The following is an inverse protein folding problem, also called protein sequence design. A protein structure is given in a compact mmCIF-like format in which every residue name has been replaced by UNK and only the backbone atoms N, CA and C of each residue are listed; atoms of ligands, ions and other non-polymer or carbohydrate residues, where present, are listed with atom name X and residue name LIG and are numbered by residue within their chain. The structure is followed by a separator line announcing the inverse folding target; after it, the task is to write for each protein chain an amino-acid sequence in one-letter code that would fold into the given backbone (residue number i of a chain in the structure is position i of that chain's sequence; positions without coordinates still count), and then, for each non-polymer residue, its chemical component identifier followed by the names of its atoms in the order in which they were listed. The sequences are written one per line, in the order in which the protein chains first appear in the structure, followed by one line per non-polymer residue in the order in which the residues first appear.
data_IF_902306876217
#
_entry.id   IF_902306876217
#
_cell.length_a   1.000
_cell.length_b   1.000
_cell.length_c   1.000
_cell.angle_alpha   90.00
_cell.angle_beta   90.00
_cell.angle_gamma   90.00
#
_symmetry.space_group_name_H-M   'P 1'
#
loop_
_entity.id
_entity.type
_entity.pdbx_description
1 polymer ?
#
# COMPACT_ATOMS: atom_id res chain seq x y z
N UNK A 1 -9.84 -13.31 3.34
CA UNK A 1 -9.12 -14.02 4.42
C UNK A 1 -7.82 -12.38 4.46
N UNK A 2 -7.46 -11.68 5.53
CA UNK A 2 -6.08 -10.92 4.99
C UNK A 2 -4.81 -11.66 6.05
N UNK A 3 -3.68 -11.79 5.40
CA UNK A 3 -2.82 -12.21 5.94
C UNK A 3 -1.33 -11.34 5.42
N UNK A 4 -0.41 -11.45 6.82
CA UNK A 4 1.14 -10.70 6.57
C UNK A 4 1.64 -11.84 5.39
N UNK A 5 2.23 -10.73 4.70
CA UNK A 5 3.58 -11.17 3.54
C UNK A 5 4.22 -11.86 4.61
N UNK A 6 4.87 -13.06 3.81
CA UNK A 6 6.16 -14.09 3.71
C UNK A 6 6.19 -14.13 2.42
N UNK A 7 8.44 -14.73 2.86
CA UNK A 7 8.96 -14.68 1.20
C UNK A 7 7.54 -16.35 0.32
N UNK A 8 7.10 -16.63 1.10
CA UNK A 8 6.49 -17.75 0.40
C UNK A 8 5.43 -17.67 -0.63
N UNK A 9 4.82 -16.39 -0.33
CA UNK A 9 3.84 -15.35 -1.09
C UNK A 9 4.11 -14.24 -2.33
N UNK A 10 5.67 -14.57 -2.30
CA UNK A 10 6.34 -13.50 -3.02
C UNK A 10 6.24 -13.36 -4.79
N UNK A 11 5.64 -14.64 -5.35
CA UNK A 11 5.06 -14.80 -6.98
C UNK A 11 4.20 -14.16 -6.91
N UNK A 12 3.19 -14.60 -5.76
CA UNK A 12 1.49 -14.12 -5.73
C UNK A 12 1.83 -12.47 -5.77
N UNK A 13 2.21 -12.16 -4.86
CA UNK A 13 2.58 -10.53 -5.27
C UNK A 13 3.31 -9.87 -6.14
N UNK A 14 4.34 -10.39 -6.75
CA UNK A 14 5.02 -10.39 -7.76
C UNK A 14 4.07 -9.81 -9.41
N UNK A 15 3.05 -10.92 -9.12
CA UNK A 15 2.05 -10.87 -10.27
C UNK A 15 0.78 -9.89 -9.84
N UNK A 16 1.01 -9.53 -8.92
CA UNK A 16 -0.33 -8.19 -8.80
C UNK A 16 0.47 -7.11 -8.71
N UNK A 17 1.73 -6.80 -8.13
CA UNK A 17 2.78 -5.87 -8.44
C UNK A 17 3.13 -5.53 -9.71
N UNK A 18 2.61 -6.32 -10.63
CA UNK A 18 2.86 -6.12 -12.04
C UNK A 18 1.52 -5.64 -13.03
N UNK A 19 0.54 -6.32 -12.58
CA UNK A 19 -0.90 -5.40 -12.79
C UNK A 19 -0.69 -4.55 -12.08
N UNK A 20 -0.89 -3.71 -10.87
CA UNK A 20 -0.56 -2.33 -10.31
C UNK A 20 -0.10 -1.30 -10.87
N UNK A 21 1.26 -1.76 -11.32
CA UNK A 21 2.49 -0.89 -11.82
C UNK A 21 1.85 -0.66 -13.68
N UNK A 22 1.08 -1.81 -14.38
CA UNK A 22 0.70 -1.79 -15.71
C UNK A 22 -0.41 -0.49 -15.55
N UNK A 23 -1.30 -0.33 -14.62
CA UNK A 23 -2.41 0.40 -14.65
C UNK A 23 -1.83 1.58 -14.26
N UNK A 24 -0.93 2.08 -13.56
CA UNK A 24 -0.24 3.15 -13.24
C UNK A 24 0.32 4.03 -14.33
N UNK A 25 0.62 2.58 -15.52
CA UNK A 25 1.39 3.67 -16.50
C UNK A 25 2.80 3.37 -16.41
N UNK A 26 3.29 2.41 -15.83
CA UNK A 26 4.79 2.55 -15.43
C UNK A 26 5.74 2.07 -16.70
N UNK A 27 6.48 3.11 -16.91
CA UNK A 27 7.68 2.76 -18.02
C UNK A 27 8.56 1.58 -17.37
N UNK A 28 8.38 1.05 -16.14
CA UNK A 28 9.03 -0.15 -15.70
C UNK A 28 8.91 -0.97 -16.48
N UNK A 29 10.11 -1.74 -17.28
CA UNK A 29 10.00 -3.19 -17.63
C UNK A 29 9.31 -4.18 -16.90
N UNK A 30 8.92 -5.34 -17.54
CA UNK A 30 7.91 -5.81 -16.65
C UNK A 30 8.92 -7.16 -15.54
N UNK A 31 10.02 -7.19 -16.35
CA UNK A 31 11.25 -8.08 -15.77
C UNK A 31 11.50 -7.41 -14.66
N UNK A 32 11.41 -6.27 -14.89
CA UNK A 32 12.64 -5.21 -13.26
C UNK A 32 11.88 -5.00 -12.46
N UNK A 33 10.38 -5.22 -12.92
CA UNK A 33 8.99 -5.51 -11.59
C UNK A 33 9.58 -6.71 -10.72
N UNK A 34 9.52 -7.43 -11.23
CA UNK A 34 9.18 -8.99 -10.64
C UNK A 34 10.67 -9.52 -10.36
N UNK A 35 12.07 -8.89 -10.52
CA UNK A 35 13.37 -8.97 -10.27
C UNK A 35 13.38 -8.15 -8.98
N UNK A 36 13.70 -6.87 -9.86
CA UNK A 36 14.39 -5.77 -8.32
C UNK A 36 13.51 -5.32 -7.07
N UNK A 37 11.61 -5.26 -7.71
CA UNK A 37 11.42 -4.62 -7.14
C UNK A 37 10.57 -5.95 -5.97
N UNK A 38 10.74 -6.93 -6.68
CA UNK A 38 10.18 -8.04 -5.50
C UNK A 38 11.66 -8.44 -4.46
N UNK A 39 12.50 -8.32 -4.76
CA UNK A 39 13.68 -8.71 -3.82
C UNK A 39 13.83 -7.17 -3.25
N UNK A 40 13.30 -5.87 -3.37
CA UNK A 40 13.61 -5.03 -2.39
C UNK A 40 12.37 -4.94 -1.52
N UNK A 41 11.24 -5.59 -2.24
CA UNK A 41 10.36 -5.79 -1.08
C UNK A 41 10.93 -6.89 -0.19
N UNK A 42 11.11 -7.33 -0.25
CA UNK A 42 11.80 -8.91 0.87
C UNK A 42 12.62 -8.18 1.36
N UNK A 43 13.86 -7.42 1.02
CA UNK A 43 14.79 -7.04 2.18
C UNK A 43 14.00 -6.10 2.84
N UNK A 44 13.23 -4.80 2.80
CA UNK A 44 12.61 -3.95 3.25
C UNK A 44 11.52 -4.83 4.31
N UNK A 45 10.83 -5.81 4.15
CA UNK A 45 10.30 -6.53 5.02
C UNK A 45 11.10 -6.84 6.20
N UNK A 46 11.97 -7.78 5.22
CA UNK A 46 12.86 -8.58 6.40
C UNK A 46 13.21 -7.37 7.50
N UNK A 47 13.90 -6.38 7.12
CA UNK A 47 14.43 -4.83 7.93
C UNK A 47 13.27 -5.04 8.75
N UNK A 48 11.99 -4.80 8.78
CA UNK A 48 10.83 -4.48 10.05
C UNK A 48 10.61 -2.98 8.76
N UNK A 49 11.21 -2.58 7.85
CA UNK A 49 11.04 -0.82 7.33
C UNK A 49 9.70 -0.51 6.92
N UNK A 50 8.69 -1.92 6.53
CA UNK A 50 7.83 -2.19 5.47
C UNK A 50 6.83 -3.07 6.29
N UNK A 51 5.56 -3.27 5.86
CA UNK A 51 4.83 -4.12 6.11
C UNK A 51 3.93 -4.49 4.92
N UNK A 52 3.82 -5.76 4.62
CA UNK A 52 2.48 -6.07 3.64
C UNK A 52 1.46 -6.84 3.96
N UNK A 53 0.30 -6.31 3.94
CA UNK A 53 -1.02 -7.27 3.70
C UNK A 53 -1.08 -7.89 2.87
N UNK A 54 -1.62 -9.05 2.63
CA UNK A 54 -2.43 -9.40 1.34
C UNK A 54 -4.03 -10.24 1.81
N UNK A 55 -4.74 -10.13 0.46
CA UNK A 55 -6.04 -10.33 1.16
C UNK A 55 -6.74 -11.63 -0.22
N UNK A 56 -6.64 -12.26 0.45
CA UNK A 56 -7.35 -13.43 -0.50
C UNK A 56 -8.67 -14.10 -0.40
N UNK A 57 -8.80 -14.55 -1.68
CA UNK A 57 -10.26 -15.55 -1.96
C UNK A 57 -9.84 -16.55 -2.37
N UNK A 58 -10.26 -17.48 -0.87
CA UNK A 58 -9.43 -18.69 -0.78
C UNK A 58 -8.04 -19.22 -1.06
N UNK A 59 -7.55 -19.80 -1.79
CA UNK A 59 -6.10 -19.25 -2.46
C UNK A 59 -5.48 -18.11 -3.48
N UNK A 60 -6.36 -17.59 -4.18
CA UNK A 60 -6.18 -16.90 -4.96
C UNK A 60 -5.43 -15.35 -4.27
N UNK A 61 -4.18 -14.68 -4.67
CA UNK A 61 -4.73 -13.13 -4.02
C UNK A 61 -5.26 -12.34 -5.27
N UNK A 62 -6.03 -11.39 -4.04
CA UNK A 62 -6.86 -10.61 -4.65
C UNK A 62 -6.34 -9.22 -4.59
N UNK A 63 -5.74 -8.67 -3.51
CA UNK A 63 -5.46 -7.39 -3.14
C UNK A 63 -4.10 -7.10 -2.13
N UNK A 64 -3.64 -6.03 -2.26
CA UNK A 64 -2.05 -5.81 -1.53
C UNK A 64 -2.60 -4.36 -0.76
N UNK A 65 -1.86 -4.21 0.16
CA UNK A 65 -1.32 -3.29 1.10
C UNK A 65 0.17 -3.09 1.38
N UNK A 66 1.17 -2.01 0.93
CA UNK A 66 2.45 -1.79 1.56
C UNK A 66 2.36 -0.55 2.33
N UNK A 67 3.03 -0.51 4.13
CA UNK A 67 2.65 0.50 4.66
C UNK A 67 4.06 0.45 5.78
N UNK A 68 3.90 1.68 5.97
CA UNK A 68 5.01 1.76 7.31
C UNK A 68 4.64 2.49 7.96
N UNK A 69 5.48 3.33 9.84
CA UNK A 69 5.54 3.71 9.74
C UNK A 69 6.85 4.99 9.44
N UNK A 70 6.66 6.38 9.14
CA UNK A 70 7.75 7.17 8.67
C UNK A 70 8.45 6.89 9.23
N UNK A 71 9.90 6.71 9.46
CA UNK A 71 11.06 7.03 9.94
C UNK A 71 12.48 7.62 9.12
N UNK A 72 13.42 8.03 9.72
CA UNK A 72 14.40 9.02 9.07
C UNK A 72 15.23 7.64 8.71
N UNK A 73 15.42 5.90 9.24
CA UNK A 73 16.26 5.53 8.46
C UNK A 73 15.32 4.60 7.51
N UNK A 74 14.29 4.90 7.04
CA UNK A 74 13.53 4.46 6.16
C UNK A 74 13.66 5.33 4.58
N UNK A 75 13.91 4.07 3.67
CA UNK A 75 14.41 5.18 2.23
C UNK A 75 12.98 6.07 2.04
N UNK A 76 12.19 6.45 2.34
CA UNK A 76 11.15 7.09 2.47
C UNK A 76 10.56 7.84 3.67
N UNK A 77 10.74 8.70 3.65
CA UNK A 77 10.47 9.38 4.91
C UNK A 77 9.86 11.23 4.37
N UNK A 78 8.67 11.36 4.53
CA UNK A 78 8.23 12.67 4.19
C UNK A 78 7.52 13.48 5.79
N UNK A 79 6.83 12.39 6.42
CA UNK A 79 6.24 12.76 8.04
C UNK A 79 6.72 11.68 8.94
N UNK A 80 7.71 12.17 9.56
CA UNK A 80 8.04 11.14 10.57
C UNK A 80 7.26 10.91 11.96
N UNK A 81 7.16 9.71 12.25
CA UNK A 81 6.29 9.44 13.20
C UNK A 81 5.33 8.81 12.51
N UNK A 82 4.00 9.45 11.70
CA UNK A 82 3.11 9.06 10.66
C UNK A 82 3.70 7.52 10.12
N UNK A 83 1.81 7.80 10.34
CA UNK A 83 1.49 6.09 9.24
C UNK A 83 1.69 6.30 7.85
N UNK A 84 2.30 5.82 6.40
CA UNK A 84 2.18 5.66 5.36
C UNK A 84 1.81 4.52 4.42
N UNK A 85 0.78 4.73 3.94
CA UNK A 85 0.39 3.72 3.30
C UNK A 85 0.73 4.08 1.83
N UNK A 86 1.95 3.37 1.63
CA UNK A 86 2.65 3.38 0.08
C UNK A 86 2.09 2.77 -1.09
N UNK A 87 1.97 1.92 -1.15
CA UNK A 87 1.28 1.29 -1.94
C UNK A 87 -0.04 0.65 -1.98
N UNK A 88 -1.21 0.70 -2.60
CA UNK A 88 -2.96 -0.13 -2.25
C UNK A 88 -3.27 -0.68 -3.52
N UNK A 89 -3.65 -2.04 -3.70
CA UNK A 89 -3.83 -2.44 -4.82
C UNK A 89 -5.10 -3.82 -5.13
N UNK A 90 -6.46 -3.92 -5.34
CA UNK A 90 -7.30 -4.20 -5.01
C UNK A 90 -7.95 -4.88 -7.16
N UNK A 91 -7.44 -6.08 -7.23
CA UNK A 91 -7.49 -6.64 -8.44
C UNK A 91 -8.94 -6.38 -9.14
N UNK A 92 -8.86 -5.65 -10.44
CA UNK A 92 -10.31 -5.16 -11.25
C UNK A 92 -11.67 -6.09 -11.20
N UNK A 93 -11.69 -7.18 -11.17
CA UNK A 93 -13.26 -8.35 -10.33
C UNK A 93 -13.03 -8.12 -9.03
N UNK A 94 -12.32 -7.63 -8.16
CA UNK A 94 -12.77 -7.51 -6.94
C UNK A 94 -13.21 -6.43 -6.76
N UNK A 95 -13.13 -5.31 -7.20
CA UNK A 95 -13.26 -3.83 -6.88
C UNK A 95 -14.80 -3.90 -6.53
N UNK A 96 -15.66 -2.52 -5.67
CA UNK A 96 -16.50 -2.75 -5.16
C UNK A 96 -17.58 -3.69 -5.28
N UNK A 97 -16.85 -4.60 -4.24
CA UNK A 97 -17.24 -5.13 -3.51
C UNK A 97 -16.71 -5.19 -1.65
N UNK A 98 -16.08 -4.46 -1.68
CA UNK A 98 -15.94 -4.06 0.18
C UNK A 98 -14.67 -4.74 0.49
N UNK A 99 -13.59 -5.14 -0.73
CA UNK A 99 -12.46 -5.79 -0.28
C UNK A 99 -11.27 -4.65 0.12
N UNK A 100 -11.30 -3.41 -0.99
CA UNK A 100 -10.49 -2.32 -0.44
C UNK A 100 -10.84 -1.51 0.49
N UNK A 101 -12.08 -1.21 0.84
CA UNK A 101 -12.18 -0.89 2.74
C UNK A 101 -12.22 -1.95 3.85
N UNK A 102 -12.44 -3.13 3.41
CA UNK A 102 -11.85 -4.04 4.48
C UNK A 102 -10.19 -3.92 4.55
N UNK A 103 -9.65 -4.27 3.84
CA UNK A 103 -8.02 -4.29 3.84
C UNK A 103 -7.28 -2.49 3.94
N UNK A 104 -8.51 -1.23 3.98
CA UNK A 104 -7.55 -0.19 4.38
C UNK A 104 -7.98 -0.41 5.67
N UNK A 105 -8.94 -0.63 6.73
CA UNK A 105 -9.39 -0.80 7.44
C UNK A 105 -8.65 -1.60 8.37
N UNK A 106 -8.58 -3.03 7.91
CA UNK A 106 -7.06 -3.57 8.61
C UNK A 106 -5.86 -2.95 8.77
N UNK A 107 -5.30 -2.52 7.27
CA UNK A 107 -3.94 -1.52 7.54
C UNK A 107 -3.79 -0.56 8.63
N UNK A 108 -5.03 0.61 8.70
CA UNK A 108 -5.34 1.57 9.68
C UNK A 108 -4.69 0.99 10.59
N UNK A 109 -5.32 -0.07 10.91
CA UNK A 109 -5.87 -0.67 12.63
C UNK A 109 -4.20 -1.21 13.07
N UNK A 110 -3.50 -1.49 12.10
CA UNK A 110 -2.18 -2.29 12.55
C UNK A 110 -1.18 -0.89 12.48
N UNK A 111 -1.26 0.21 11.55
CA UNK A 111 -0.73 1.74 11.98
C UNK A 111 -0.89 1.94 13.36
N UNK A 112 -2.52 2.01 13.81
CA UNK A 112 -2.11 2.33 14.63
C UNK A 112 -1.57 1.43 16.24
N UNK A 113 -2.06 0.32 15.86
CA UNK A 113 -1.45 -0.91 16.47
C UNK A 113 0.26 -0.48 17.08
N UNK A 114 0.94 -0.18 15.85
CA UNK A 114 2.35 0.48 15.79
C UNK A 114 2.62 1.91 16.39
N UNK A 115 1.38 2.41 17.25
CA UNK A 115 1.53 3.48 17.69
C UNK A 115 1.58 4.93 16.65
N UNK A 116 0.97 5.19 15.72
CA UNK A 116 0.87 6.17 14.71
C UNK A 116 -0.63 6.69 15.07
N UNK A 117 -1.03 8.13 15.23
CA UNK A 117 -1.92 8.82 15.90
C UNK A 117 -2.50 9.19 13.91
N UNK A 118 -1.68 9.52 13.63
CA UNK A 118 -2.03 9.99 12.48
C UNK A 118 -1.38 9.33 10.97
N UNK A 119 -2.30 9.34 10.24
CA UNK A 119 -1.77 8.89 8.84
C UNK A 119 -1.79 9.38 7.59
N UNK A 120 -0.76 9.33 6.44
CA UNK A 120 -1.19 9.98 5.23
C UNK A 120 -1.18 8.99 4.42
N UNK A 121 -1.32 9.38 2.89
CA UNK A 121 -1.37 8.41 1.73
C UNK A 121 -1.31 9.83 0.85
N UNK A 122 -0.56 9.21 -0.52
CA UNK A 122 -0.63 9.85 -2.02
C UNK A 122 -1.62 9.63 -3.08
N UNK A 123 -2.14 10.00 -3.42
CA UNK A 123 -2.87 9.55 -4.52
C UNK A 123 -3.51 10.31 -6.02
N UNK A 124 -3.37 9.79 -6.96
CA UNK A 124 -4.21 10.45 -8.69
C UNK A 124 -4.91 10.50 -8.83
N UNK A 125 -5.62 8.84 -8.51
CA UNK A 125 -7.11 8.76 -9.31
C UNK A 125 -7.78 8.29 -8.74
N UNK A 126 -7.57 7.30 -7.18
CA UNK A 126 -8.16 6.68 -5.91
C UNK A 126 -8.86 8.18 -4.94
N UNK A 127 -8.79 9.02 -5.35
CA UNK A 127 -9.14 9.81 -4.04
C UNK A 127 -10.52 9.93 -3.28
N UNK A 128 -12.11 9.78 -4.44
CA UNK A 128 -12.94 9.16 -4.27
C UNK A 128 -12.93 7.97 -3.01
N UNK A 129 -12.38 7.31 -3.74
CA UNK A 129 -12.28 5.71 -2.34
C UNK A 129 -12.00 6.16 -1.16
N UNK A 130 -10.79 6.36 -1.21
CA UNK A 130 -10.31 7.06 0.32
C UNK A 130 -11.00 7.83 1.05
N UNK A 131 -11.94 9.14 0.38
CA UNK A 131 -13.06 10.00 0.69
C UNK A 131 -13.74 8.90 1.73
N UNK A 132 -14.40 7.37 0.87
CA UNK A 132 -15.80 6.82 1.08
C UNK A 132 -14.59 5.71 2.41
N UNK A 133 -13.80 5.64 2.55
CA UNK A 133 -13.04 5.18 3.79
C UNK A 133 -12.56 6.17 4.84
N UNK A 134 -13.44 7.59 5.14
CA UNK A 134 -12.68 8.38 5.58
C UNK A 134 -11.68 8.91 6.02
N UNK A 135 -11.42 8.82 5.03
CA UNK A 135 -9.65 10.28 4.41
C UNK A 135 -10.31 11.63 4.18
N UNK A 136 -9.36 12.23 4.63
CA UNK A 136 -9.49 13.81 4.81
C UNK A 136 -8.59 14.13 3.34
N UNK A 137 -8.66 15.07 2.30
CA UNK A 137 -8.35 15.43 1.50
C UNK A 137 -8.02 16.64 1.90
N UNK A 138 -6.53 16.90 1.08
CA UNK A 138 -6.19 18.29 2.26
C UNK A 138 -5.59 18.74 0.76
N UNK A 139 -5.16 20.20 0.99
CA UNK A 139 -4.90 21.24 0.11
C UNK A 139 -3.40 21.02 -0.62
N UNK A 140 -2.68 20.18 0.48
CA UNK A 140 -1.17 19.74 -0.51
C UNK A 140 -1.29 18.92 -1.67
N UNK A 141 -0.15 18.99 -2.31
CA UNK A 141 -0.08 18.63 -3.43
C UNK A 141 1.43 17.69 -3.35
N UNK A 142 1.88 16.75 -4.00
CA UNK A 142 3.54 16.20 -3.66
C UNK A 142 3.99 16.87 -4.72
N UNK A 143 5.57 17.00 -5.43
CA UNK A 143 6.09 17.25 -6.38
C UNK A 143 5.64 17.17 -7.51
N UNK A 144 5.09 15.41 -7.40
CA UNK A 144 4.40 14.81 -8.85
C UNK A 144 3.35 15.48 -8.69
N UNK A 145 2.58 16.19 -8.48
CA UNK A 145 0.67 16.56 -8.58
C UNK A 145 0.34 15.38 -7.55
N UNK A 146 0.41 14.50 -6.93
CA UNK A 146 0.10 14.04 -6.49
C UNK A 146 -1.06 14.67 -5.16
N UNK A 147 -2.19 14.28 -5.34
CA UNK A 147 -3.05 14.54 -3.65
C UNK A 147 -2.98 14.05 -2.56
N UNK A 148 -2.79 14.89 -1.52
CA UNK A 148 -2.15 14.09 -0.36
C UNK A 148 -3.48 13.89 0.55
N UNK A 149 -3.81 13.05 1.27
CA UNK A 149 -5.18 12.80 2.06
C UNK A 149 -4.44 12.05 3.65
N UNK A 150 -5.29 12.59 4.61
CA UNK A 150 -4.67 12.22 5.79
C UNK A 150 -5.88 11.63 6.62
N UNK A 151 -5.95 11.30 7.70
CA UNK A 151 -6.67 10.37 8.80
C UNK A 151 -6.14 10.31 9.96
N UNK A 152 -7.08 11.03 11.43
CA UNK A 152 -6.34 11.00 12.65
C UNK A 152 -7.69 10.36 13.18
N UNK A 153 -6.85 10.07 14.51
CA UNK A 153 -7.14 9.14 15.57
C UNK A 153 -7.59 9.66 16.78
#
# INVERSE_FOLDING_TARGET
MILDYNPSMKQQLACMMTAYMAELKSDIPEEIIRGRLSDYIDEMSEKGIIRIRIAFDGQLPIAFSVFQIDRQESDWCMRPGWGFIREYYVSPEYRKQGVGKILAEDTEYILQDLGAADLYLTSTGAVPFWQKCGWRLTAAVTPKGQSILEKHF
#
